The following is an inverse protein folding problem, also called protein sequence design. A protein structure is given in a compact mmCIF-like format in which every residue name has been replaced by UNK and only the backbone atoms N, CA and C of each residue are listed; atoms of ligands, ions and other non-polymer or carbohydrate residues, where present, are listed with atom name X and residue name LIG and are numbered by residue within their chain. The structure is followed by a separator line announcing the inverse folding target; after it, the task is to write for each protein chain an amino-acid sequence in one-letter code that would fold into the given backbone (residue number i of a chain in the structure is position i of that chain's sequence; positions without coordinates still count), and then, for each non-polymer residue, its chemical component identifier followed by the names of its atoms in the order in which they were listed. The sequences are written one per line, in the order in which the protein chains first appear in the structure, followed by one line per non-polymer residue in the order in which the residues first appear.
data_IF_402900962119
#
_entry.id   IF_402900962119
#
_cell.length_a   1.000
_cell.length_b   1.000
_cell.length_c   1.000
_cell.angle_alpha   90.00
_cell.angle_beta   90.00
_cell.angle_gamma   90.00
#
_symmetry.space_group_name_H-M   'P 1'
#
loop_
_entity.id
_entity.type
_entity.pdbx_description
1 polymer ?
#
# COMPACT_ATOMS: atom_id res chain seq x y z
N UNK A 1 -11.35 -20.99 -10.86
CA UNK A 1 -11.62 -20.37 -9.65
C UNK A 1 -10.42 -19.98 -8.53
N UNK A 2 -10.10 -19.04 -8.28
CA UNK A 2 -8.24 -19.03 -7.31
C UNK A 2 -8.97 -19.48 -6.14
N UNK A 3 -7.94 -20.48 -5.76
CA UNK A 3 -8.76 -21.82 -4.38
C UNK A 3 -7.74 -20.70 -2.88
N UNK A 4 -7.82 -19.71 -3.11
CA UNK A 4 -6.62 -19.00 -2.25
C UNK A 4 -5.75 -17.43 -2.71
N UNK A 5 -5.91 -16.98 -1.72
CA UNK A 5 -4.91 -15.35 -2.00
C UNK A 5 -6.31 -14.36 -2.10
N UNK A 6 -5.94 -13.25 -2.98
CA UNK A 6 -6.50 -12.50 -3.45
C UNK A 6 -7.00 -13.17 -4.43
N UNK A 7 -8.67 -12.27 -4.11
CA UNK A 7 -9.68 -12.79 -4.93
C UNK A 7 -10.15 -11.75 -6.52
N UNK A 8 -9.59 -10.31 -6.06
CA UNK A 8 -9.59 -9.45 -7.29
C UNK A 8 -8.86 -9.77 -8.76
N UNK A 9 -9.62 -10.14 -9.79
CA UNK A 9 -8.54 -10.69 -10.52
C UNK A 9 -7.59 -9.10 -11.28
N UNK A 10 -8.20 -7.94 -10.70
CA UNK A 10 -7.20 -6.71 -11.17
C UNK A 10 -5.86 -6.94 -10.03
N UNK A 11 -6.31 -7.01 -9.34
CA UNK A 11 -5.22 -7.19 -7.97
C UNK A 11 -4.69 -7.95 -8.49
N UNK A 12 -5.30 -9.40 -8.64
CA UNK A 12 -4.01 -10.39 -8.51
C UNK A 12 -3.40 -10.62 -9.76
N UNK A 13 -3.57 -10.12 -10.58
CA UNK A 13 -2.86 -10.19 -12.12
C UNK A 13 -1.91 -8.77 -12.20
N UNK A 14 -2.22 -7.95 -11.53
CA UNK A 14 -1.26 -6.83 -10.96
C UNK A 14 0.19 -7.03 -10.30
N UNK A 15 -0.08 -7.91 -9.18
CA UNK A 15 0.61 -8.80 -7.89
C UNK A 15 1.92 -9.88 -8.95
N UNK A 16 1.28 -10.45 -10.08
CA UNK A 16 1.60 -11.47 -10.76
C UNK A 16 3.17 -10.54 -11.55
N UNK A 17 2.76 -9.27 -11.83
CA UNK A 17 3.66 -8.88 -12.98
C UNK A 17 4.52 -8.01 -12.08
N UNK A 18 4.45 -7.79 -10.99
CA UNK A 18 5.82 -7.23 -10.08
C UNK A 18 7.16 -8.42 -10.30
N UNK A 19 7.98 -7.43 -10.17
CA UNK A 19 9.64 -7.38 -10.47
C UNK A 19 10.04 -6.95 -9.02
N UNK A 20 11.60 -7.30 -8.43
CA UNK A 20 12.48 -6.99 -7.82
C UNK A 20 12.77 -5.60 -7.99
N UNK A 21 12.04 -4.98 -6.47
CA UNK A 21 13.03 -3.44 -6.62
C UNK A 21 11.16 -2.46 -6.93
N UNK A 22 10.35 -3.30 -7.59
CA UNK A 22 8.62 -2.55 -8.01
C UNK A 22 8.15 -2.19 -6.71
N UNK A 23 7.53 -0.66 -6.93
CA UNK A 23 6.81 0.01 -5.77
C UNK A 23 5.27 -0.50 -6.06
N UNK A 24 4.87 -0.20 -4.80
CA UNK A 24 3.30 -1.09 -4.46
C UNK A 24 2.91 0.03 -3.29
N UNK A 25 2.12 1.02 -4.33
CA UNK A 25 1.67 1.79 -2.98
C UNK A 25 0.15 1.35 -2.64
N UNK A 26 0.07 1.63 -1.55
CA UNK A 26 -1.61 1.07 -0.43
C UNK A 26 -1.62 2.21 -0.06
N UNK A 27 -2.81 2.61 -0.27
CA UNK A 27 -3.33 4.21 -0.45
C UNK A 27 -4.73 4.58 0.96
N UNK A 28 -4.82 5.31 1.37
CA UNK A 28 -6.31 5.74 1.42
C UNK A 28 -7.18 6.42 0.71
N UNK A 29 -8.83 6.85 1.01
CA UNK A 29 -9.05 7.09 -0.19
C UNK A 29 -8.90 8.31 -0.58
N UNK A 30 -7.98 9.16 0.14
CA UNK A 30 -7.69 10.72 -0.33
C UNK A 30 -6.83 10.88 -1.25
N UNK A 31 -5.79 10.11 -0.78
CA UNK A 31 -4.28 10.12 -1.46
C UNK A 31 -4.75 10.20 -3.29
N UNK A 32 -3.54 11.36 -3.80
CA UNK A 32 -3.72 11.92 -5.12
C UNK A 32 -3.17 10.85 -5.46
N UNK A 33 -3.19 10.37 -6.92
CA UNK A 33 -2.75 9.43 -7.43
C UNK A 33 -2.31 10.17 -8.61
N UNK A 34 -0.72 10.33 -9.22
CA UNK A 34 -0.35 11.08 -10.72
C UNK A 34 -0.76 10.13 -11.32
N UNK A 35 -0.40 10.38 -13.03
CA UNK A 35 -0.32 9.94 -13.96
C UNK A 35 0.83 8.72 -13.78
N UNK A 36 0.82 7.35 -14.91
CA UNK A 36 1.67 6.32 -14.57
C UNK A 36 1.71 5.08 -13.99
N UNK A 37 1.21 5.20 -12.69
CA UNK A 37 1.13 3.72 -11.82
C UNK A 37 -0.11 3.08 -12.54
N UNK A 38 -0.10 1.87 -12.48
CA UNK A 38 -1.19 0.54 -12.71
C UNK A 38 -2.53 1.10 -11.27
N UNK A 39 -3.50 1.64 -11.43
CA UNK A 39 -4.10 2.16 -10.29
C UNK A 39 -5.06 0.38 -10.11
N UNK A 40 -5.17 0.05 -9.37
CA UNK A 40 -6.47 -1.01 -8.83
C UNK A 40 -7.41 -0.23 -7.54
N UNK A 41 -8.14 0.33 -7.88
CA UNK A 41 -9.01 0.99 -6.87
C UNK A 41 -10.28 -0.04 -6.14
N UNK A 42 -9.94 -0.12 -5.39
CA UNK A 42 -10.98 -1.67 -3.96
C UNK A 42 -12.31 -0.16 -3.45
N UNK A 43 -11.85 0.88 -3.31
CA UNK A 43 -12.91 1.90 -2.19
C UNK A 43 -14.07 1.44 -3.03
N UNK A 44 -14.74 0.71 -2.20
CA UNK A 44 -16.66 0.82 -2.40
C UNK A 44 -17.55 1.59 -1.82
N UNK A 45 -17.07 1.77 0.28
CA UNK A 45 -17.56 3.12 0.61
C UNK A 45 -16.49 3.49 1.85
N UNK A 46 -16.84 4.93 2.24
CA UNK A 46 -15.56 5.33 3.99
C UNK A 46 -15.65 3.70 4.59
N UNK A 47 -14.21 3.57 4.29
CA UNK A 47 -13.52 2.39 5.38
C UNK A 47 -13.54 1.36 4.97
N UNK A 48 -14.27 0.64 3.65
CA UNK A 48 -14.65 -0.41 3.17
C UNK A 48 -13.52 -0.35 1.58
N UNK A 49 -12.87 -1.36 1.56
CA UNK A 49 -12.24 -2.21 2.32
C UNK A 49 -11.31 -1.07 3.33
N UNK A 50 -11.08 -1.98 4.45
CA UNK A 50 -10.16 -0.62 5.56
C UNK A 50 -8.44 -0.80 4.96
N UNK A 51 -7.62 0.19 5.20
CA UNK A 51 -6.14 -0.37 5.08
C UNK A 51 -5.90 -1.40 5.66
N UNK A 52 -5.96 -1.77 6.98
CA UNK A 52 -5.09 -2.85 7.48
C UNK A 52 -5.83 -4.37 6.62
N UNK A 53 -6.75 -4.30 6.18
CA UNK A 53 -7.31 -5.72 5.70
C UNK A 53 -7.11 -5.99 4.38
N UNK A 54 -6.53 -4.90 3.38
CA UNK A 54 -6.17 -4.72 1.89
C UNK A 54 -4.36 -5.22 2.29
N UNK A 55 -4.06 -4.36 3.41
CA UNK A 55 -2.26 -3.95 3.36
C UNK A 55 -1.92 -5.94 3.94
N UNK A 56 -2.65 -6.49 4.99
CA UNK A 56 -2.52 -8.12 5.85
C UNK A 56 -2.43 -8.98 4.04
N UNK A 57 -3.97 -8.79 3.48
CA UNK A 57 -4.13 -9.68 2.30
C UNK A 57 -2.64 -9.35 1.40
N UNK A 58 -1.94 -8.54 1.11
CA UNK A 58 -0.95 -8.06 0.07
C UNK A 58 0.48 -8.54 0.70
N UNK A 59 0.36 -8.07 2.12
CA UNK A 59 1.64 -8.80 3.07
C UNK A 59 1.53 -10.34 2.83
N UNK A 60 0.65 -11.32 2.92
CA UNK A 60 0.84 -12.60 2.54
C UNK A 60 1.10 -13.00 1.18
N UNK A 61 0.61 -12.44 -0.25
CA UNK A 61 1.31 -12.85 -1.08
C UNK A 61 2.77 -12.01 -1.28
N UNK A 62 2.95 -10.87 -1.39
CA UNK A 62 4.29 -10.42 -1.37
C UNK A 62 5.57 -10.55 -0.66
N UNK A 63 6.36 -10.35 -1.47
CA UNK A 63 7.30 -10.55 -0.81
C UNK A 63 7.76 -8.95 -0.70
N UNK A 64 8.38 -8.24 0.32
CA UNK A 64 8.85 -6.72 0.74
C UNK A 64 10.04 -6.85 1.39
N UNK A 65 10.74 -5.80 0.66
CA UNK A 65 12.23 -5.48 1.47
C UNK A 65 12.21 -4.31 2.11
N UNK A 66 10.83 -3.41 1.99
CA UNK A 66 11.25 -1.92 2.18
C UNK A 66 9.74 -1.78 2.44
N UNK A 67 9.56 -0.45 3.08
CA UNK A 67 8.73 0.05 2.68
C UNK A 67 8.58 1.55 3.64
N UNK A 68 7.90 2.41 2.86
CA UNK A 68 8.26 4.20 3.21
C UNK A 68 6.33 4.83 3.13
N UNK A 69 6.41 5.17 4.87
CA UNK A 69 5.22 5.98 4.83
C UNK A 69 5.46 7.25 5.29
N UNK A 70 4.30 7.93 5.10
CA UNK A 70 4.46 9.74 5.94
C UNK A 70 4.87 9.76 7.54
N UNK A 71 5.47 10.72 7.69
CA UNK A 71 5.81 10.66 9.24
C UNK A 71 4.57 11.32 10.23
N UNK A 72 3.55 11.56 9.24
CA UNK A 72 2.27 12.39 10.09
C UNK A 72 1.44 11.14 10.47
N UNK A 73 1.73 9.97 9.83
CA UNK A 73 0.65 9.03 10.19
C UNK A 73 0.79 8.47 12.14
N UNK A 74 2.53 9.16 12.70
CA UNK A 74 2.36 9.13 14.12
C UNK A 74 1.16 9.35 14.61
N UNK A 75 0.88 10.71 14.57
CA UNK A 75 0.70 11.70 15.37
C UNK A 75 -1.04 11.69 15.28
N UNK A 76 -1.39 11.93 13.18
CA UNK A 76 -2.89 12.14 12.89
C UNK A 76 -3.68 10.37 12.89
N UNK A 77 -2.77 9.73 12.77
CA UNK A 77 -3.57 8.05 12.72
C UNK A 77 -2.70 7.04 13.75
N UNK A 78 -2.41 6.99 15.09
CA UNK A 78 -2.23 5.75 15.70
C UNK A 78 -2.66 4.61 15.22
N UNK A 79 -3.26 4.50 15.21
CA UNK A 79 -3.68 3.27 14.55
C UNK A 79 -3.27 2.39 13.45
N UNK A 80 -2.70 3.43 12.25
CA UNK A 80 -2.12 3.24 11.13
C UNK A 80 -0.84 3.21 11.34
N UNK A 81 -0.19 3.96 12.78
CA UNK A 81 1.03 4.53 12.75
C UNK A 81 1.87 3.04 13.32
N UNK A 82 0.96 2.07 14.37
CA UNK A 82 1.09 0.91 15.29
C UNK A 82 1.14 -0.46 14.29
N UNK A 83 -0.27 -0.08 13.24
CA UNK A 83 0.16 -1.33 12.48
C UNK A 83 1.13 -1.32 11.26
N UNK A 84 1.93 0.34 10.66
CA UNK A 84 2.92 -0.44 9.78
C UNK A 84 4.11 -0.50 10.96
N UNK A 85 4.18 0.11 11.96
CA UNK A 85 5.85 -0.92 12.72
C UNK A 85 5.62 -2.14 13.15
N UNK A 86 4.36 -2.67 13.21
CA UNK A 86 3.94 -3.96 13.84
C UNK A 86 4.62 -5.03 12.36
N UNK A 87 4.16 -4.16 11.21
CA UNK A 87 5.08 -4.98 10.04
C UNK A 87 6.43 -4.70 9.48
N UNK A 88 6.57 -3.40 9.79
CA UNK A 88 7.74 -3.14 9.25
C UNK A 88 9.22 -2.23 10.55
N UNK A 89 9.37 -2.98 10.94
CA UNK A 89 10.23 -2.73 11.79
C UNK A 89 11.50 -1.83 11.47
N UNK A 90 11.95 -1.64 9.79
CA UNK A 90 12.78 -0.27 9.56
C UNK A 90 12.08 0.09 8.40
N UNK A 91 10.57 0.41 8.65
CA UNK A 91 9.74 2.22 7.94
C UNK A 91 10.36 2.92 8.42
N UNK A 92 10.55 3.70 6.99
CA UNK A 92 11.21 4.96 6.32
C UNK A 92 10.18 5.55 6.80
N UNK A 93 10.61 6.61 6.93
CA UNK A 93 9.31 7.82 7.04
C UNK A 93 9.73 9.39 6.80
N UNK A 94 8.94 9.61 6.35
CA UNK A 94 9.24 11.09 5.44
C UNK A 94 8.08 11.61 5.09
N UNK A 95 8.12 13.35 5.18
CA UNK A 95 7.18 14.46 4.95
C UNK A 95 5.91 13.38 3.72
N UNK A 96 4.90 13.64 4.24
CA UNK A 96 3.78 13.24 3.29
C UNK A 96 3.77 14.04 1.77
N UNK A 97 4.23 15.56 1.55
CA UNK A 97 4.42 15.65 0.34
C UNK A 97 5.66 14.70 -0.39
N UNK A 98 6.76 14.47 0.16
CA UNK A 98 7.32 13.58 -0.73
C UNK A 98 6.74 12.13 -0.54
N UNK A 99 6.08 11.44 -0.33
CA UNK A 99 5.54 10.48 0.05
C UNK A 99 4.72 10.64 -1.51
N UNK A 100 4.17 11.48 -1.90
CA UNK A 100 3.55 11.70 -2.51
C UNK A 100 4.07 11.73 -4.28
N UNK A 101 5.36 12.15 -4.21
CA UNK A 101 6.22 12.47 -5.30
C UNK A 101 6.51 10.91 -5.62
N UNK A 102 6.90 10.22 -4.75
CA UNK A 102 7.38 8.87 -4.86
C UNK A 102 6.29 8.11 -5.43
N UNK A 103 5.00 8.74 -5.58
CA UNK A 103 3.71 7.67 -6.14
C UNK A 103 3.83 7.65 -7.07
N UNK A 104 4.73 8.67 -8.08
CA UNK A 104 4.57 8.45 -9.16
C UNK A 104 5.64 7.64 -9.76
N UNK A 105 6.36 6.94 -9.57
CA UNK A 105 7.52 6.04 -9.18
C UNK A 105 6.89 4.29 -9.03
N UNK A 106 5.63 4.49 -8.66
CA UNK A 106 5.08 3.52 -8.08
C UNK A 106 5.06 2.31 -9.48
N UNK A 107 4.97 1.30 -9.08
CA UNK A 107 4.62 0.50 -10.69
C UNK A 107 2.77 0.02 -10.52
N UNK A 108 2.23 0.04 -9.01
CA UNK A 108 0.94 -0.19 -8.53
C UNK A 108 0.93 0.45 -7.33
N UNK A 109 -0.65 1.40 -7.49
CA UNK A 109 -1.04 2.02 -6.29
C UNK A 109 -2.76 1.14 -6.14
N UNK A 110 -2.82 0.99 -5.03
CA UNK A 110 -4.03 -0.01 -4.06
C UNK A 110 -4.56 0.95 -3.55
N UNK A 111 -5.90 1.39 -4.04
CA UNK A 111 -6.04 2.43 -2.92
C UNK A 111 -7.56 1.59 -2.46
N UNK A 112 -8.15 2.19 -1.23
CA UNK A 112 -8.54 1.54 -0.29
C UNK A 112 -9.77 2.47 0.25
N UNK A 113 -10.52 1.61 0.80
CA UNK A 113 -11.61 2.90 1.19
C UNK A 113 -11.43 3.03 2.51
N UNK A 114 -10.03 3.23 3.04
CA UNK A 114 -9.80 3.85 4.30
C UNK A 114 -10.37 5.45 4.09
N UNK A 115 -10.75 5.98 5.31
CA UNK A 115 -11.01 7.26 5.71
C UNK A 115 -10.51 7.56 6.74
N UNK A 116 -9.23 7.29 7.29
CA UNK A 116 -8.71 8.28 8.13
C UNK A 116 -7.33 8.38 7.66
N UNK A 117 -6.81 9.64 7.95
CA UNK A 117 -5.85 10.35 7.38
C UNK A 117 -4.65 9.28 7.47
N UNK A 118 -3.58 9.69 6.23
CA UNK A 118 -2.48 9.31 6.07
C UNK A 118 -1.89 7.08 6.17
N UNK A 119 -2.88 7.14 6.27
CA UNK A 119 -3.00 5.85 5.96
C UNK A 119 -2.23 5.12 4.26
N UNK A 120 -1.29 5.61 4.06
CA UNK A 120 -0.76 5.28 3.16
C UNK A 120 0.84 4.74 3.21
N UNK A 121 1.08 3.47 2.53
CA UNK A 121 2.45 2.81 2.61
C UNK A 121 2.93 2.73 1.19
N UNK A 122 4.16 2.95 0.70
CA UNK A 122 4.96 2.91 -0.54
C UNK A 122 5.96 0.93 -0.14
N UNK A 123 5.58 0.36 -0.61
CA UNK A 123 5.96 -1.19 -0.26
C UNK A 123 6.95 -1.29 -1.60
N UNK A 124 8.23 -1.71 -1.67
CA UNK A 124 9.10 -2.09 -2.06
C UNK A 124 9.74 -3.80 -2.52
N UNK A 125 8.94 -4.13 -3.42
CA UNK A 125 9.22 -5.80 -3.89
C UNK A 125 10.34 -6.12 -3.59
N UNK A 126 10.75 -7.49 -2.73
CA UNK A 126 12.22 -7.93 -2.62
C UNK A 126 11.68 -9.46 -3.51
N UNK A 127 12.72 -9.95 -3.37
CA UNK A 127 13.09 -11.15 -3.88
C UNK A 127 12.82 -12.75 -2.69
N UNK A 128 12.36 -13.62 -3.09
CA UNK A 128 12.03 -14.95 -2.34
C UNK A 128 13.12 -15.86 -2.44
N UNK A 129 14.31 -15.84 -2.99
CA UNK A 129 15.58 -16.21 -2.87
C UNK A 129 17.18 -15.38 -2.21
#
# INVERSE_FOLDING_TARGET
MKKHGILNRHLSGALAELGHGDGVLVCDAGMPIPDGPRVVDLAFRAGVPSFAEVLDGLLAELVVEGATAAAEVHDANPAAAGLLTGHFPGLHLVPHERLKELTAGARLVVRTGEARPYANVLLRCGVFF
#
